data_IF_070968862858
#
_entry.id   IF_070968862858
#
_cell.length_a   1.000
_cell.length_b   1.000
_cell.length_c   1.000
_cell.angle_alpha   90.00
_cell.angle_beta   90.00
_cell.angle_gamma   90.00
#
_symmetry.space_group_name_H-M   'P 1'
#
loop_
_entity.id
_entity.type
_entity.pdbx_description
1 polymer ?
#
# COMPACT_ATOMS: atom_id res chain seq x y z
N UNK A 1 17.92 -37.96 -80.73
CA UNK A 1 18.29 -36.74 -80.14
C UNK A 1 16.88 -36.31 -79.36
N UNK A 2 17.41 -35.81 -78.22
CA UNK A 2 16.60 -34.74 -77.47
C UNK A 2 15.54 -35.30 -76.14
N UNK A 3 16.03 -35.29 -75.41
CA UNK A 3 15.19 -34.96 -74.15
C UNK A 3 14.53 -33.72 -74.02
N UNK A 4 13.30 -33.35 -73.36
CA UNK A 4 13.55 -32.50 -72.11
C UNK A 4 13.00 -33.01 -70.68
N UNK A 5 14.10 -32.22 -69.66
CA UNK A 5 14.39 -31.96 -68.09
C UNK A 5 12.93 -31.70 -68.02
N UNK A 6 12.04 -32.10 -66.35
CA UNK A 6 10.88 -31.75 -65.90
C UNK A 6 11.72 -31.22 -64.77
N UNK A 7 11.40 -29.93 -64.86
CA UNK A 7 11.92 -28.94 -63.63
C UNK A 7 11.25 -29.24 -62.24
N UNK A 8 12.04 -29.50 -61.33
CA UNK A 8 11.56 -29.65 -59.86
C UNK A 8 10.81 -27.93 -59.51
N UNK A 9 9.66 -27.34 -59.15
CA UNK A 9 9.05 -26.38 -58.74
C UNK A 9 8.90 -26.67 -56.97
N UNK A 10 10.58 -25.97 -56.45
CA UNK A 10 10.37 -26.28 -54.89
C UNK A 10 9.71 -24.55 -54.77
N UNK A 11 8.14 -25.82 -54.35
CA UNK A 11 7.21 -24.99 -53.00
C UNK A 11 7.77 -23.89 -51.63
N UNK A 12 8.87 -23.05 -51.57
CA UNK A 12 9.17 -22.69 -50.43
C UNK A 12 7.93 -21.78 -49.88
N UNK A 13 7.37 -22.43 -48.89
CA UNK A 13 6.18 -22.21 -47.35
C UNK A 13 6.83 -21.30 -46.62
N UNK A 14 7.07 -20.27 -46.28
CA UNK A 14 7.54 -19.26 -45.28
C UNK A 14 6.52 -19.29 -44.89
N UNK A 15 6.73 -20.03 -43.42
CA UNK A 15 6.35 -20.08 -42.57
C UNK A 15 6.61 -18.28 -41.52
N UNK A 16 6.12 -17.06 -41.42
CA UNK A 16 5.91 -16.08 -40.86
C UNK A 16 4.85 -16.62 -39.49
N UNK A 17 6.34 -16.72 -38.78
CA UNK A 17 6.06 -16.77 -36.95
C UNK A 17 5.93 -15.33 -36.71
N UNK A 18 4.96 -15.08 -36.98
CA UNK A 18 4.60 -13.98 -36.33
C UNK A 18 4.73 -13.50 -35.17
N UNK A 19 6.05 -13.40 -34.36
CA UNK A 19 5.79 -12.79 -32.70
C UNK A 19 4.77 -11.64 -32.03
N UNK A 20 3.84 -12.05 -31.99
CA UNK A 20 2.08 -11.69 -31.16
C UNK A 20 3.44 -11.20 -29.95
N UNK A 21 4.09 -10.42 -30.05
CA UNK A 21 4.44 -9.66 -28.54
C UNK A 21 3.17 -9.68 -27.55
N UNK A 22 2.70 -10.26 -27.04
CA UNK A 22 1.78 -9.57 -26.33
C UNK A 22 2.33 -9.19 -25.21
N UNK A 23 2.03 -7.56 -24.76
CA UNK A 23 1.99 -6.85 -23.54
C UNK A 23 1.61 -7.51 -22.38
N UNK A 24 1.93 -8.33 -21.70
CA UNK A 24 1.68 -9.07 -20.64
C UNK A 24 1.68 -7.66 -19.46
N UNK A 25 0.74 -7.09 -19.24
CA UNK A 25 0.41 -6.27 -18.37
C UNK A 25 0.89 -6.85 -16.90
N UNK A 26 1.92 -6.06 -15.78
CA UNK A 26 2.21 -7.05 -14.75
C UNK A 26 1.35 -6.92 -13.72
N UNK A 27 1.01 -8.45 -13.30
CA UNK A 27 0.21 -8.36 -12.36
C UNK A 27 -0.49 -7.85 -11.08
N UNK A 28 0.60 -6.81 -11.28
CA UNK A 28 0.67 -6.07 -9.30
C UNK A 28 1.21 -3.87 -10.38
N UNK A 29 -0.04 -3.44 -10.10
CA UNK A 29 0.28 -2.25 -10.00
C UNK A 29 0.47 -1.48 -9.12
N UNK A 30 0.89 -0.38 -8.66
CA UNK A 30 0.92 0.80 -7.62
C UNK A 30 1.18 1.87 -8.29
N UNK A 31 -0.23 2.58 -7.81
CA UNK A 31 -0.67 4.38 -8.44
C UNK A 31 -0.13 4.86 -6.85
N UNK A 32 1.07 5.79 -6.64
CA UNK A 32 0.89 6.35 -5.81
C UNK A 32 0.79 8.07 -6.14
N UNK A 33 -0.33 8.74 -5.17
CA UNK A 33 0.00 10.07 -5.51
C UNK A 33 1.07 10.40 -4.71
N UNK A 34 1.45 12.01 -5.07
CA UNK A 34 2.57 12.51 -4.00
C UNK A 34 1.91 13.05 -2.90
N UNK A 35 2.67 12.84 -1.82
CA UNK A 35 2.61 13.42 -0.40
C UNK A 35 2.16 14.81 -0.37
N UNK A 36 0.95 15.28 0.27
CA UNK A 36 0.60 16.41 0.49
C UNK A 36 0.68 16.54 1.83
N UNK A 37 1.40 17.41 2.27
CA UNK A 37 1.72 18.20 3.25
C UNK A 37 1.44 19.61 3.64
N UNK A 38 1.01 20.10 4.52
CA UNK A 38 0.14 20.89 4.90
C UNK A 38 0.36 21.71 6.08
N UNK A 39 0.48 23.03 6.82
CA UNK A 39 0.59 23.39 7.59
C UNK A 39 -0.81 24.23 7.73
N UNK A 40 -1.61 24.28 8.65
CA UNK A 40 -2.76 24.76 9.01
C UNK A 40 -2.95 25.53 10.36
N UNK A 41 -3.13 26.63 10.45
CA UNK A 41 -3.69 27.53 11.92
C UNK A 41 -4.27 27.21 12.61
N UNK A 42 -4.36 26.77 13.82
CA UNK A 42 -5.75 26.52 14.76
C UNK A 42 -6.95 27.99 14.59
N UNK A 43 -5.76 29.34 14.64
CA UNK A 43 -6.75 30.11 14.72
C UNK A 43 -8.01 30.50 13.02
N UNK A 44 -7.31 29.78 12.02
CA UNK A 44 -8.06 29.90 11.23
C UNK A 44 -8.99 29.05 10.96
N UNK A 45 -9.76 28.05 12.12
CA UNK A 45 -10.17 26.98 11.57
C UNK A 45 -11.54 27.88 12.01
N UNK A 46 -12.71 27.64 11.04
CA UNK A 46 -14.07 27.58 10.66
C UNK A 46 -14.95 27.09 12.16
N UNK A 47 -14.24 25.49 12.32
CA UNK A 47 -14.85 25.62 12.93
C UNK A 47 -14.06 24.33 14.02
N UNK A 48 -13.19 24.55 15.06
CA UNK A 48 -12.23 24.15 16.00
C UNK A 48 -12.40 22.30 16.39
N UNK A 49 -13.62 22.13 16.55
CA UNK A 49 -14.28 21.24 16.85
C UNK A 49 -13.98 19.92 16.12
N UNK A 50 -13.41 20.27 14.84
CA UNK A 50 -12.72 19.45 13.67
C UNK A 50 -11.21 19.14 13.97
N UNK A 51 -10.93 20.06 14.79
CA UNK A 51 -9.59 20.15 14.94
C UNK A 51 -9.03 18.48 16.05
N UNK A 52 -8.10 17.50 15.56
CA UNK A 52 -8.14 16.58 16.81
C UNK A 52 -6.84 16.53 17.56
N UNK A 53 -7.31 17.98 18.15
CA UNK A 53 -6.02 18.15 19.51
C UNK A 53 -6.75 17.78 20.84
N UNK A 54 -5.84 17.34 21.73
CA UNK A 54 -6.47 17.07 23.16
C UNK A 54 -6.48 18.79 23.78
N UNK A 55 -7.28 18.71 24.91
CA UNK A 55 -7.40 19.61 26.04
C UNK A 55 -5.85 20.45 26.21
N UNK A 56 -4.95 19.82 26.28
CA UNK A 56 -3.52 20.56 26.42
C UNK A 56 -2.97 20.71 25.35
N UNK A 57 -3.23 20.43 24.33
CA UNK A 57 -2.02 20.31 23.01
C UNK A 57 -2.16 21.49 21.93
N UNK A 58 -0.93 22.07 22.03
CA UNK A 58 -1.01 23.65 21.25
C UNK A 58 -0.76 23.33 19.64
N UNK A 59 -0.16 22.19 19.78
CA UNK A 59 0.27 21.58 17.94
C UNK A 59 -0.32 20.21 17.84
N UNK A 60 -0.69 19.72 16.53
CA UNK A 60 -0.47 18.02 15.93
C UNK A 60 -0.18 17.96 14.91
N UNK A 61 0.78 17.33 14.12
CA UNK A 61 0.85 16.33 13.02
C UNK A 61 -0.11 14.97 12.92
N UNK A 62 -0.97 15.05 11.91
CA UNK A 62 -1.93 14.08 11.67
C UNK A 62 -1.43 13.78 10.29
N UNK A 63 -1.66 12.31 10.42
CA UNK A 63 -0.98 11.87 9.15
C UNK A 63 -2.46 10.94 8.57
N UNK A 64 -2.55 10.43 7.27
CA UNK A 64 -3.31 9.36 6.81
C UNK A 64 -2.98 8.99 5.59
N UNK A 65 -2.64 7.55 5.89
CA UNK A 65 -2.38 6.77 4.49
C UNK A 65 -3.45 6.05 4.34
N UNK A 66 -3.34 6.84 2.86
CA UNK A 66 -4.60 5.61 2.27
C UNK A 66 -4.50 4.66 0.65
N UNK A 67 -5.08 3.63 1.34
CA UNK A 67 -4.50 2.28 -0.01
C UNK A 67 -6.16 2.00 -0.01
N UNK A 68 -6.34 1.94 -1.42
CA UNK A 68 -7.60 1.06 -2.49
C UNK A 68 -6.84 0.22 -2.84
N UNK A 69 -7.12 -1.06 -2.80
CA UNK A 69 -7.01 -2.09 -3.70
C UNK A 69 -8.22 -2.44 -4.99
N UNK A 70 -7.81 -2.52 -6.02
CA UNK A 70 -8.68 -3.33 -7.07
C UNK A 70 -8.22 -4.72 -7.51
N UNK A 71 -8.99 -5.88 -7.59
CA UNK A 71 -8.57 -7.11 -7.64
C UNK A 71 -9.31 -7.50 -9.05
N UNK A 72 -8.02 -8.34 -10.08
CA UNK A 72 -8.52 -8.92 -10.90
C UNK A 72 -8.24 -10.65 -10.22
N UNK A 73 -9.13 -11.07 -10.37
CA UNK A 73 -9.18 -12.74 -10.08
C UNK A 73 -10.05 -13.56 -11.64
N UNK A 74 -9.76 -14.96 -11.05
CA UNK A 74 -10.80 -16.29 -11.79
C UNK A 74 -11.71 -16.83 -10.70
N UNK A 75 -13.12 -16.94 -10.98
CA UNK A 75 -13.23 -18.29 -10.38
C UNK A 75 -13.37 -19.01 -10.26
N UNK A 76 -12.80 -19.87 -9.18
CA UNK A 76 -12.34 -21.39 -9.32
C UNK A 76 -12.98 -22.13 -9.16
N UNK A 77 -14.05 -21.71 -7.68
CA UNK A 77 -15.44 -22.66 -7.41
C UNK A 77 -16.79 -22.26 -7.47
N UNK A 78 -17.73 -22.54 -7.47
CA UNK A 78 -18.94 -22.22 -6.91
C UNK A 78 -19.48 -23.67 -6.60
N UNK A 79 -20.25 -23.34 -5.50
CA UNK A 79 -21.17 -24.21 -4.85
C UNK A 79 -22.44 -23.28 -4.22
N UNK A 80 -23.86 -24.61 -4.87
CA UNK A 80 -25.01 -23.99 -3.80
C UNK A 80 -25.24 -24.57 -2.25
N UNK A 81 -25.31 -23.55 -0.80
CA UNK A 81 -25.27 -24.53 -0.05
C UNK A 81 -26.97 -24.02 0.21
N UNK A 82 -27.91 -24.50 0.03
CA UNK A 82 -29.34 -23.82 0.18
C UNK A 82 -29.49 -23.06 1.30
N UNK A 83 -30.05 -21.37 1.61
CA UNK A 83 -30.02 -20.63 0.67
C UNK A 83 -28.93 -19.45 0.09
N UNK A 84 -27.62 -20.18 0.27
CA UNK A 84 -26.00 -19.64 0.38
C UNK A 84 -25.62 -19.65 -1.36
N UNK A 85 -24.52 -18.93 -1.85
CA UNK A 85 -23.92 -19.62 -2.77
C UNK A 85 -22.36 -19.41 -1.95
N UNK A 86 -21.28 -20.18 -1.96
CA UNK A 86 -20.18 -20.14 -1.88
C UNK A 86 -19.53 -20.17 -2.85
N UNK A 87 -18.32 -19.40 -2.62
CA UNK A 87 -17.64 -18.86 -4.28
C UNK A 87 -16.19 -18.73 -4.00
N UNK A 88 -15.22 -19.84 -4.66
CA UNK A 88 -13.83 -19.42 -4.49
C UNK A 88 -13.34 -18.90 -6.00
N UNK A 89 -12.13 -17.78 -5.32
CA UNK A 89 -11.72 -16.82 -6.12
C UNK A 89 -9.86 -16.86 -6.32
N UNK A 90 -9.45 -17.37 -7.20
CA UNK A 90 -7.87 -16.89 -7.32
C UNK A 90 -7.66 -15.77 -7.71
N UNK A 91 -6.67 -14.87 -7.06
CA UNK A 91 -5.98 -13.53 -7.23
C UNK A 91 -5.32 -14.16 -8.51
N UNK A 92 -5.09 -13.16 -9.65
CA UNK A 92 -4.47 -12.85 -11.29
C UNK A 92 -3.78 -11.51 -11.06
N UNK A 93 -4.47 -10.75 -10.17
CA UNK A 93 -4.01 -9.12 -10.60
C UNK A 93 -4.74 -7.99 -9.63
N UNK A 94 -3.60 -8.08 -9.15
CA UNK A 94 -3.78 -6.12 -7.63
C UNK A 94 -3.25 -4.96 -8.65
N UNK A 95 -4.18 -4.26 -8.34
CA UNK A 95 -3.87 -2.74 -8.34
C UNK A 95 -4.25 -2.42 -7.26
N UNK A 96 -3.27 -1.34 -6.60
CA UNK A 96 -3.40 -0.64 -5.50
C UNK A 96 -2.98 1.25 -6.45
N UNK A 97 -3.79 1.89 -5.36
CA UNK A 97 -4.05 3.45 -5.10
C UNK A 97 -3.70 4.31 -3.68
N UNK A 98 -2.31 4.68 -4.09
CA UNK A 98 -1.82 4.81 -2.38
C UNK A 98 -2.13 6.35 -2.38
N UNK A 99 -2.62 7.15 -1.30
CA UNK A 99 -2.29 8.61 -0.62
C UNK A 99 -2.07 8.57 0.63
N UNK A 100 -1.53 10.12 0.75
CA UNK A 100 -0.84 10.73 2.01
C UNK A 100 -0.85 11.77 2.49
N UNK A 101 -2.01 12.45 2.69
CA UNK A 101 -1.99 13.64 3.35
C UNK A 101 -1.79 13.74 5.01
N UNK A 102 -0.97 15.02 5.12
CA UNK A 102 -0.19 15.10 6.44
C UNK A 102 -0.69 16.44 6.27
N UNK A 103 -1.25 16.62 7.56
CA UNK A 103 -1.48 17.85 8.21
C UNK A 103 -1.24 18.72 9.38
N UNK A 104 -0.29 19.38 9.41
CA UNK A 104 0.39 19.79 10.59
C UNK A 104 -0.75 21.14 11.49
N UNK A 105 -1.40 20.82 12.36
CA UNK A 105 -2.29 21.70 12.99
C UNK A 105 -1.23 22.67 14.35
N UNK A 106 -1.17 23.83 13.96
CA UNK A 106 -0.34 24.65 15.01
C UNK A 106 -1.10 25.99 15.37
N UNK A 107 -1.10 26.89 17.00
CA UNK A 107 -1.17 27.99 16.99
C UNK A 107 -0.23 28.84 15.99
N UNK A 108 -0.73 30.11 15.91
CA UNK A 108 -0.64 31.22 15.66
C UNK A 108 0.93 31.82 16.84
N UNK A 109 0.58 31.33 17.86
CA UNK A 109 1.70 31.65 18.59
C UNK A 109 2.22 30.61 19.66
N UNK A 110 2.00 29.56 18.88
CA UNK A 110 3.57 28.26 19.37
C UNK A 110 4.79 29.09 19.01
N UNK A 111 5.89 29.09 20.28
CA UNK A 111 6.64 28.71 20.08
C UNK A 111 7.20 28.00 18.55
N UNK A 112 8.64 28.97 18.05
CA UNK A 112 9.09 28.34 16.64
C UNK A 112 9.44 26.87 16.92
N UNK A 113 10.07 26.22 18.13
CA UNK A 113 10.39 25.12 18.38
C UNK A 113 9.04 23.81 18.16
N UNK A 114 7.80 24.18 18.60
CA UNK A 114 6.83 23.65 18.79
C UNK A 114 6.45 22.99 17.03
N UNK A 115 6.83 24.18 16.08
CA UNK A 115 6.41 23.99 14.70
C UNK A 115 7.60 23.14 14.27
N UNK A 116 8.42 23.29 14.64
CA UNK A 116 10.18 22.34 14.20
C UNK A 116 9.61 20.99 14.79
N UNK A 117 9.13 20.92 16.01
CA UNK A 117 8.52 18.97 16.31
C UNK A 117 7.15 18.58 15.45
N UNK A 118 6.51 19.64 15.29
CA UNK A 118 5.64 18.54 14.14
C UNK A 118 6.06 18.79 12.81
N UNK A 119 7.24 19.82 11.93
CA UNK A 119 7.97 18.97 10.79
C UNK A 119 8.83 18.16 11.16
N UNK A 120 9.38 17.45 12.03
CA UNK A 120 9.86 16.24 12.35
C UNK A 120 8.76 15.25 12.07
N UNK A 121 7.87 14.84 12.51
CA UNK A 121 6.85 14.19 12.39
C UNK A 121 6.55 13.86 10.87
N UNK A 122 6.11 15.14 10.23
CA UNK A 122 6.05 15.07 8.65
C UNK A 122 7.45 14.86 8.29
N UNK A 123 8.26 14.88 8.24
CA UNK A 123 9.61 14.53 7.84
C UNK A 123 9.86 12.38 8.18
N UNK A 124 9.36 11.96 9.21
CA UNK A 124 9.39 10.47 9.32
C UNK A 124 7.82 10.36 8.28
N UNK A 125 7.04 10.86 7.99
CA UNK A 125 6.03 10.41 7.20
C UNK A 125 6.46 10.59 5.60
N UNK A 126 7.06 11.46 5.82
CA UNK A 126 8.07 11.61 4.08
C UNK A 126 8.96 10.93 3.76
N UNK A 127 9.80 10.50 4.70
CA UNK A 127 10.52 8.99 4.77
C UNK A 127 10.17 7.62 4.31
N UNK A 128 9.01 7.42 5.18
CA UNK A 128 7.95 6.14 4.95
C UNK A 128 7.56 6.11 3.82
N UNK A 129 6.93 7.13 3.59
CA UNK A 129 6.20 7.14 1.68
C UNK A 129 6.71 7.39 0.68
N UNK A 130 8.18 7.92 0.60
CA UNK A 130 8.87 7.57 -0.05
C UNK A 130 8.80 5.96 -0.86
N UNK A 131 8.83 5.01 0.10
CA UNK A 131 9.27 3.42 -0.05
C UNK A 131 7.30 3.18 0.15
N UNK A 132 6.99 3.97 -0.05
CA UNK A 132 5.28 3.32 0.25
C UNK A 132 4.89 2.18 -1.07
N UNK A 133 5.54 2.43 -2.29
CA UNK A 133 5.06 1.57 -3.78
C UNK A 133 6.08 0.09 -3.22
N UNK A 134 7.21 0.25 -2.93
CA UNK A 134 7.67 -1.14 -2.29
C UNK A 134 7.10 -1.86 -1.49
N UNK A 135 6.42 -1.18 -0.25
CA UNK A 135 5.51 -1.54 0.46
C UNK A 135 4.52 -2.48 0.07
N UNK A 136 3.67 -1.37 -1.09
CA UNK A 136 2.80 -1.86 -1.39
C UNK A 136 2.89 -2.96 -2.26
N UNK A 137 3.67 -3.10 -3.22
CA UNK A 137 4.32 -4.42 -4.12
C UNK A 137 4.44 -5.40 -3.18
N UNK A 138 5.32 -5.51 -2.25
CA UNK A 138 5.47 -6.38 -1.39
C UNK A 138 3.95 -7.08 -1.01
N UNK A 139 2.85 -6.52 -0.13
CA UNK A 139 1.67 -6.38 0.20
C UNK A 139 1.24 -7.14 -0.66
N UNK A 140 0.85 -6.54 -2.08
CA UNK A 140 0.15 -7.14 -3.24
C UNK A 140 0.84 -8.63 -3.83
N UNK A 141 1.97 -9.07 -3.51
CA UNK A 141 2.44 -10.22 -4.02
C UNK A 141 2.51 -11.33 -2.74
N UNK A 142 1.95 -11.16 -1.25
CA UNK A 142 1.41 -12.32 -0.24
C UNK A 142 -0.02 -12.64 -0.92
N UNK A 143 -0.71 -11.93 -1.56
CA UNK A 143 -2.07 -12.13 -2.18
C UNK A 143 -2.22 -12.48 -3.18
N UNK A 144 -1.51 -12.49 -4.25
CA UNK A 144 -1.22 -12.87 -5.93
C UNK A 144 -1.03 -14.25 -5.78
N UNK A 145 -2.11 -14.78 -6.44
CA UNK A 145 -2.35 -16.50 -6.94
C UNK A 145 -2.68 -17.32 -5.70
N UNK A 146 -2.90 -16.60 -4.27
CA UNK A 146 -3.93 -17.20 -3.62
C UNK A 146 -5.36 -17.72 -4.02
N UNK A 147 -5.91 -18.20 -3.07
CA UNK A 147 -7.15 -18.87 -3.45
C UNK A 147 -8.45 -18.02 -2.01
N UNK A 148 -9.29 -17.39 -2.51
CA UNK A 148 -9.97 -17.01 -1.61
C UNK A 148 -11.22 -17.41 -1.69
N UNK A 149 -12.09 -17.39 -0.30
CA UNK A 149 -13.37 -17.83 -0.60
C UNK A 149 -14.19 -17.36 0.68
N UNK A 150 -15.26 -16.96 -0.06
CA UNK A 150 -16.57 -16.19 0.71
C UNK A 150 -18.07 -17.12 0.35
N UNK A 151 -19.16 -16.59 1.26
CA UNK A 151 -20.42 -16.99 0.94
C UNK A 151 -21.47 -15.84 0.93
N UNK A 152 -22.62 -15.75 0.50
CA UNK A 152 -23.53 -14.47 -0.14
C UNK A 152 -24.60 -15.27 -0.33
N UNK A 153 -25.86 -14.38 -0.08
CA UNK A 153 -27.23 -14.57 -0.72
C UNK A 153 -27.63 -14.98 -2.09
N UNK A 154 -26.66 -14.34 -2.85
CA UNK A 154 -26.46 -14.11 -4.48
C UNK A 154 -24.67 -14.72 -4.80
N UNK A 155 -24.70 -15.12 -6.27
CA UNK A 155 -23.52 -15.39 -6.68
C UNK A 155 -22.52 -14.16 -6.60
N UNK A 156 -23.38 -12.82 -6.54
CA UNK A 156 -22.46 -12.21 -7.22
C UNK A 156 -21.83 -11.24 -5.99
N UNK A 157 -22.55 -11.21 -4.70
CA UNK A 157 -22.51 -10.95 -3.21
C UNK A 157 -21.56 -12.07 -2.63
N UNK A 158 -21.33 -13.72 -2.78
CA UNK A 158 -20.44 -14.14 -2.44
C UNK A 158 -18.78 -14.31 -3.23
N UNK A 159 -19.07 -13.54 -4.49
CA UNK A 159 -17.87 -12.88 -5.59
C UNK A 159 -17.08 -11.79 -4.56
N UNK A 160 -17.85 -10.66 -4.48
CA UNK A 160 -17.50 -9.41 -3.68
C UNK A 160 -17.27 -10.00 -2.42
N UNK A 161 -17.62 -10.39 -1.85
CA UNK A 161 -17.09 -10.65 -0.26
C UNK A 161 -15.93 -11.42 -0.25
N UNK A 162 -16.03 -11.99 -1.22
CA UNK A 162 -14.07 -12.62 -1.77
C UNK A 162 -12.96 -11.59 -2.34
N UNK A 163 -13.61 -10.29 -2.87
CA UNK A 163 -12.73 -9.84 -3.36
C UNK A 163 -12.62 -8.42 -2.52
N UNK A 164 -13.50 -8.47 -1.49
CA UNK A 164 -13.50 -7.09 -0.57
C UNK A 164 -12.39 -7.49 0.47
N UNK A 165 -12.26 -8.64 0.88
CA UNK A 165 -11.21 -9.48 1.37
C UNK A 165 -10.01 -9.84 1.41
N UNK A 166 -10.28 -9.81 0.28
CA UNK A 166 -8.61 -9.57 -0.55
C UNK A 166 -8.42 -8.61 -0.74
N UNK A 167 -8.67 -7.46 -0.55
CA UNK A 167 -8.68 -5.99 -0.52
C UNK A 167 -8.17 -5.41 0.54
N UNK A 168 -9.13 -5.64 1.37
CA UNK A 168 -8.81 -5.71 3.09
C UNK A 168 -7.65 -5.97 3.49
N UNK A 169 -7.04 -7.30 3.22
CA UNK A 169 -5.72 -8.16 3.60
C UNK A 169 -4.60 -7.58 3.02
N UNK A 170 -4.51 -6.88 1.96
CA UNK A 170 -3.69 -6.43 0.78
C UNK A 170 -3.43 -5.12 1.88
N UNK A 171 -4.70 -4.23 1.96
CA UNK A 171 -4.58 -2.59 2.13
C UNK A 171 -3.56 -2.97 4.13
N UNK A 172 -4.54 -3.92 4.68
CA UNK A 172 -3.80 -4.02 6.46
C UNK A 172 -2.05 -4.91 6.03
N UNK A 173 -2.20 -5.35 5.24
CA UNK A 173 -0.14 -5.74 5.08
C UNK A 173 0.48 -4.53 4.54
N UNK A 174 -0.08 -3.60 3.46
CA UNK A 174 0.05 -2.40 3.50
C UNK A 174 0.61 -0.93 4.75
N UNK A 175 -0.89 -1.27 5.46
CA UNK A 175 -0.94 -0.31 7.06
C UNK A 175 -0.17 -0.63 7.44
N UNK A 176 0.44 -2.31 8.08
CA UNK A 176 1.48 -2.81 9.25
C UNK A 176 2.52 -2.53 8.73
N UNK A 177 2.86 -2.37 7.75
CA UNK A 177 4.21 -2.16 7.23
C UNK A 177 4.80 -0.18 7.20
N UNK A 178 3.87 0.50 6.56
CA UNK A 178 3.79 1.94 6.36
C UNK A 178 3.40 2.75 7.81
N UNK A 179 2.40 2.51 8.11
CA UNK A 179 1.78 3.33 8.93
C UNK A 179 2.04 2.95 10.45
N UNK A 180 2.50 1.85 10.96
CA UNK A 180 2.87 1.51 12.05
C UNK A 180 4.44 1.48 12.26
N UNK A 181 4.83 1.51 11.07
CA UNK A 181 6.75 1.88 11.17
C UNK A 181 6.39 3.87 11.36
N UNK A 182 5.24 4.54 10.80
CA UNK A 182 5.40 5.82 11.36
C UNK A 182 5.30 5.86 13.07
N UNK A 183 4.35 5.61 13.42
CA UNK A 183 3.62 5.50 14.76
C UNK A 183 4.91 5.24 15.37
N UNK A 184 5.52 3.79 15.14
CA UNK A 184 6.72 3.90 15.75
C UNK A 184 7.70 4.43 15.77
N UNK A 185 8.45 4.60 15.06
CA UNK A 185 9.37 5.94 14.75
C UNK A 185 8.96 7.24 15.05
N UNK A 186 7.79 7.90 15.34
CA UNK A 186 7.51 8.72 16.14
C UNK A 186 7.59 8.42 17.65
N UNK A 187 6.89 7.80 18.59
CA UNK A 187 7.31 7.36 19.49
C UNK A 187 8.66 7.76 19.78
N UNK A 188 9.57 6.82 19.37
CA UNK A 188 11.15 6.66 19.43
C UNK A 188 11.78 8.31 19.53
N UNK A 189 11.06 9.29 18.33
CA UNK A 189 11.49 10.78 18.29
C UNK A 189 11.04 11.58 19.05
N UNK A 190 9.69 11.46 20.22
CA UNK A 190 9.20 11.82 21.02
C UNK A 190 9.77 11.45 22.16
N UNK A 191 10.00 10.45 22.37
CA UNK A 191 11.10 9.93 23.46
C UNK A 191 12.48 10.51 23.35
N UNK A 192 13.14 10.78 22.28
CA UNK A 192 14.19 11.23 22.27
C UNK A 192 14.39 13.10 22.80
N UNK A 193 13.39 13.67 22.04
CA UNK A 193 13.27 14.89 22.66
C UNK A 193 13.31 14.85 24.12
N UNK A 194 12.78 14.14 25.03
CA UNK A 194 12.72 14.65 26.62
C UNK A 194 14.05 13.93 27.24
N UNK A 195 15.23 13.98 26.45
CA UNK A 195 16.30 13.05 27.11
C UNK A 195 17.70 14.34 26.13
N UNK A 196 17.65 14.68 25.15
CA UNK A 196 18.51 14.73 24.01
C UNK A 196 18.11 16.27 23.72
N UNK A 197 18.35 17.30 24.44
CA UNK A 197 18.36 18.82 24.31
C UNK A 197 19.55 19.41 23.70
N UNK A 198 20.71 18.64 23.00
CA UNK A 198 21.39 19.21 21.91
C UNK A 198 21.64 18.96 20.56
N UNK A 199 20.66 18.22 20.11
CA UNK A 199 20.11 17.39 18.71
C UNK A 199 18.86 18.47 18.31
N UNK A 200 19.32 19.11 16.66
CA UNK A 200 18.15 19.06 15.65
C UNK A 200 16.65 18.48 15.64
N UNK A 201 15.58 18.85 15.58
CA UNK A 201 14.64 17.75 15.07
C UNK A 201 15.01 16.83 14.20
N UNK A 202 15.98 17.17 13.20
CA UNK A 202 16.43 16.06 11.72
C UNK A 202 17.27 15.08 12.38
N UNK A 203 18.03 15.47 13.29
CA UNK A 203 19.39 14.43 13.82
C UNK A 203 18.35 13.92 14.58
N UNK A 204 17.42 13.94 15.84
CA UNK A 204 16.57 12.81 16.17
C UNK A 204 15.43 12.18 15.27
N UNK A 205 15.18 12.68 14.04
CA UNK A 205 14.49 11.78 13.41
C UNK A 205 15.61 10.78 12.88
N UNK A 206 16.95 10.89 12.53
CA UNK A 206 17.90 9.84 12.21
C UNK A 206 18.20 9.11 12.86
N UNK A 207 17.83 9.24 14.56
CA UNK A 207 18.69 8.46 15.50
C UNK A 207 17.18 7.67 15.63
N UNK A 208 16.05 8.12 15.35
CA UNK A 208 14.80 7.35 15.70
C UNK A 208 14.38 6.51 14.60
N UNK A 209 14.53 6.63 13.58
CA UNK A 209 14.91 5.41 12.32
C UNK A 209 16.36 4.57 12.39
N UNK A 210 17.11 4.90 12.95
CA UNK A 210 18.52 3.79 13.29
C UNK A 210 17.85 2.82 14.46
N UNK A 211 16.93 3.57 15.48
CA UNK A 211 16.63 2.79 17.00
C UNK A 211 15.59 2.39 16.48
N UNK A 212 14.74 2.64 15.41
CA UNK A 212 13.74 1.39 14.59
C UNK A 212 14.14 0.23 14.39
N UNK A 213 13.29 -0.93 15.08
CA UNK A 213 13.81 -2.43 14.45
C UNK A 213 12.33 -2.50 13.76
N UNK A 214 12.27 -3.30 12.76
CA UNK A 214 11.13 -3.55 11.54
C UNK A 214 10.76 -5.08 12.42
N UNK A 215 9.63 -4.89 13.27
CA UNK A 215 9.54 -5.83 13.74
C UNK A 215 8.29 -7.31 12.94
N UNK A 216 8.31 -6.61 11.83
CA UNK A 216 7.78 -7.51 10.67
C UNK A 216 8.94 -9.13 9.97
N UNK A 217 9.81 -8.09 10.46
CA UNK A 217 11.45 -9.15 10.60
C UNK A 217 11.71 -10.81 11.27
N UNK A 218 10.21 -10.08 12.37
CA UNK A 218 10.33 -11.08 13.58
C UNK A 218 9.01 -12.42 13.68
N UNK A 219 8.15 -12.26 12.55
CA UNK A 219 6.95 -13.24 12.91
C UNK A 219 7.60 -14.26 12.62
N UNK A 220 7.43 -15.38 13.00
CA UNK A 220 8.00 -16.31 12.48
C UNK A 220 6.83 -17.14 11.52
N UNK A 221 7.00 -17.87 10.21
CA UNK A 221 6.35 -18.47 9.84
C UNK A 221 5.01 -18.94 10.04
N UNK A 222 3.58 -18.65 10.17
CA UNK A 222 2.52 -19.65 9.98
C UNK A 222 2.70 -20.84 9.78
N UNK A 223 2.80 -21.91 10.94
CA UNK A 223 2.87 -23.45 10.42
C UNK A 223 1.44 -23.21 9.91
N UNK A 224 1.46 -23.75 8.70
CA UNK A 224 -0.30 -24.01 8.17
C UNK A 224 0.04 -25.51 8.91
N UNK A 225 -1.11 -25.49 9.37
CA UNK A 225 -1.67 -26.57 10.08
C UNK A 225 -1.93 -27.34 8.98
N UNK A 226 -1.42 -29.00 8.58
CA UNK A 226 -1.48 -29.90 8.14
C UNK A 226 -2.87 -30.75 8.08
#
# INVERSE_FOLDING_TARGET
>A
MSTPAKSHLALAVLLAAGMLAGCSRSPIEVIKDPLKIETRYIEDATDRTTIPLGEDEEAITKWKFGCRADIDFDITSKEIVDPNYIVSIKVTGVRMRLDAPVTIWVSKDSPAETLKHEQAHALICSRVYKNADSIARQAARTVLGNSYQASGKTLDAACKAAVDRVAEEVCELYHLKAVESINRVSEVFDGLEQHDMGKTPEQMVDTAFSQYVDITEKRPERQEDK
#
